data_IF_350621913588
#
_entry.id   IF_350621913588
#
_cell.length_a   1.000
_cell.length_b   1.000
_cell.length_c   1.000
_cell.angle_alpha   90.00
_cell.angle_beta   90.00
_cell.angle_gamma   90.00
#
_symmetry.space_group_name_H-M   'P 1'
#
loop_
_entity.id
_entity.type
_entity.pdbx_description
1 polymer ?
#
# COMPACT_ATOMS: atom_id res chain seq x y z
N UNK A 1 -13.79 -27.62 5.03
CA UNK A 1 -14.23 -26.68 5.62
C UNK A 1 -14.34 -26.34 7.24
N UNK A 2 -14.26 -26.43 8.16
CA UNK A 2 -14.28 -26.80 9.56
C UNK A 2 -12.99 -26.16 9.80
N UNK A 3 -11.90 -26.90 9.25
CA UNK A 3 -10.30 -26.93 9.84
C UNK A 3 -9.81 -25.88 9.08
N UNK A 4 -10.14 -25.35 8.07
CA UNK A 4 -9.69 -23.89 7.22
C UNK A 4 -10.34 -22.60 7.47
N UNK A 5 -11.38 -22.75 8.43
CA UNK A 5 -12.31 -21.84 9.46
C UNK A 5 -11.46 -21.53 10.34
N UNK A 6 -10.84 -22.49 10.94
CA UNK A 6 -10.09 -22.77 12.17
C UNK A 6 -8.95 -22.15 12.16
N UNK A 7 -8.33 -22.56 10.84
CA UNK A 7 -7.09 -21.96 11.00
C UNK A 7 -6.99 -20.25 10.25
N UNK A 8 -8.10 -20.01 9.71
CA UNK A 8 -8.60 -18.34 9.53
C UNK A 8 -8.39 -17.90 10.72
N UNK A 9 -9.28 -18.65 12.01
CA UNK A 9 -9.72 -17.56 13.06
C UNK A 9 -8.43 -17.97 14.04
N UNK A 10 -7.49 -18.76 13.97
CA UNK A 10 -6.38 -19.12 14.76
C UNK A 10 -5.39 -17.69 14.11
N UNK A 11 -5.20 -17.49 13.01
CA UNK A 11 -4.22 -16.15 12.12
C UNK A 11 -5.45 -15.16 12.10
N UNK A 12 -6.42 -14.92 12.53
CA UNK A 12 -6.94 -13.87 13.11
C UNK A 12 -6.75 -13.26 14.80
N UNK A 13 -6.71 -14.35 15.01
CA UNK A 13 -6.48 -14.30 16.46
C UNK A 13 -5.06 -13.82 16.99
N UNK A 14 -3.95 -14.43 16.19
CA UNK A 14 -2.42 -13.97 16.71
C UNK A 14 -2.56 -12.11 15.73
N UNK A 15 -2.95 -12.03 15.02
CA UNK A 15 -3.67 -10.47 14.46
C UNK A 15 -4.34 -9.76 15.60
N UNK A 16 -4.84 -10.05 16.16
CA UNK A 16 -5.56 -9.12 17.48
C UNK A 16 -4.95 -9.24 18.42
N UNK A 17 -4.14 -9.96 18.54
CA UNK A 17 -2.90 -10.26 19.99
C UNK A 17 -2.12 -9.40 19.90
N UNK A 18 -1.45 -9.18 18.29
CA UNK A 18 -0.52 -8.17 18.24
C UNK A 18 -1.15 -6.38 18.17
N UNK A 19 -2.28 -6.58 17.98
CA UNK A 19 -3.49 -5.39 18.08
C UNK A 19 -3.74 -5.15 19.42
N UNK A 20 -3.48 -5.94 20.51
CA UNK A 20 -4.17 -5.74 21.62
C UNK A 20 -3.19 -5.10 22.95
N UNK A 21 -1.53 -4.95 22.44
CA UNK A 21 -0.26 -4.98 23.39
C UNK A 21 -1.49 -2.74 23.97
N UNK A 22 -1.15 -2.79 24.58
CA UNK A 22 -1.62 -1.66 25.95
C UNK A 22 -2.54 -0.54 25.47
N UNK A 23 -3.37 -0.69 26.61
CA UNK A 23 -4.43 0.19 26.98
C UNK A 23 -5.12 1.89 26.14
N UNK A 24 -4.13 2.18 24.74
CA UNK A 24 -3.99 3.74 24.72
C UNK A 24 -4.38 3.13 22.89
N UNK A 25 -6.01 3.72 22.82
CA UNK A 25 -6.41 3.49 21.68
C UNK A 25 -5.35 3.56 20.61
N UNK A 26 -4.41 3.13 19.43
CA UNK A 26 -3.80 3.16 18.76
C UNK A 26 -4.26 4.56 17.92
N UNK A 27 -3.78 5.66 18.36
CA UNK A 27 -3.72 6.59 17.56
C UNK A 27 -3.30 6.28 16.28
N UNK A 28 -3.90 6.39 15.15
CA UNK A 28 -4.03 6.00 13.94
C UNK A 28 -1.97 7.00 13.38
N UNK A 29 -0.96 6.06 13.55
CA UNK A 29 0.04 5.74 13.22
C UNK A 29 0.07 6.43 11.94
N UNK A 30 -0.10 7.65 11.20
CA UNK A 30 0.26 7.92 9.81
C UNK A 30 1.67 7.94 9.77
N UNK A 31 2.31 8.45 10.54
CA UNK A 31 3.84 8.05 10.41
C UNK A 31 4.42 6.51 9.75
N UNK A 32 3.92 5.73 10.33
CA UNK A 32 4.01 4.47 9.99
C UNK A 32 3.33 4.06 8.69
N UNK A 33 1.75 4.46 8.66
CA UNK A 33 1.36 4.04 7.10
C UNK A 33 2.18 4.74 6.16
N UNK A 34 2.87 6.32 6.19
CA UNK A 34 3.27 6.74 4.75
C UNK A 34 5.03 6.08 5.09
N UNK A 35 5.58 5.45 6.02
CA UNK A 35 7.22 5.10 6.08
C UNK A 35 7.07 3.56 5.77
N UNK A 36 6.25 3.47 5.86
CA UNK A 36 6.17 1.67 4.83
C UNK A 36 5.51 1.66 3.45
N UNK A 37 6.16 0.27 2.63
CA UNK A 37 5.48 0.63 1.57
C UNK A 37 3.84 -0.33 1.71
N UNK A 38 3.98 -1.11 2.75
CA UNK A 38 2.50 -1.83 2.97
C UNK A 38 1.63 -1.04 3.65
N UNK A 39 2.17 -0.48 4.82
CA UNK A 39 1.06 0.88 5.08
C UNK A 39 0.82 1.81 4.27
N UNK A 40 1.20 2.33 3.31
CA UNK A 40 1.27 3.09 2.19
C UNK A 40 -0.23 2.67 1.02
N UNK A 41 0.10 1.14 0.49
CA UNK A 41 -0.48 0.27 -0.34
C UNK A 41 -2.21 0.38 0.75
N UNK A 42 -2.08 -0.05 1.89
CA UNK A 42 -3.07 0.13 3.00
C UNK A 42 -4.20 1.54 2.78
N UNK A 43 -2.82 2.94 2.91
CA UNK A 43 -3.62 3.46 2.27
C UNK A 43 -4.76 4.60 1.47
N UNK A 44 -3.72 3.96 0.08
CA UNK A 44 -3.97 3.83 -1.03
C UNK A 44 -5.18 3.00 -1.02
N UNK A 45 -5.78 2.00 -0.15
CA UNK A 45 -7.01 1.58 -0.05
C UNK A 45 -8.18 2.34 0.32
N UNK A 46 -8.06 2.88 1.43
CA UNK A 46 -8.58 4.13 1.75
C UNK A 46 -9.01 5.61 0.92
N UNK A 47 -8.04 6.00 0.07
CA UNK A 47 -8.11 6.78 -0.93
C UNK A 47 -9.23 6.51 -1.84
N UNK A 48 -8.76 5.32 -2.30
CA UNK A 48 -9.38 4.59 -3.43
C UNK A 48 -11.13 4.73 -2.79
N UNK A 49 -11.53 4.27 -1.59
CA UNK A 49 -12.67 4.00 -1.39
C UNK A 49 -13.34 5.37 -0.90
N UNK A 50 -12.43 6.35 -0.35
CA UNK A 50 -12.80 7.80 -0.35
C UNK A 50 -13.56 8.38 -1.52
N UNK A 51 -12.73 8.04 -2.81
CA UNK A 51 -12.96 8.53 -4.28
C UNK A 51 -14.30 8.18 -4.73
N UNK A 52 -14.46 6.71 -4.73
CA UNK A 52 -15.70 5.73 -4.62
C UNK A 52 -16.95 6.06 -4.30
N UNK A 53 -16.79 6.63 -3.14
CA UNK A 53 -17.73 7.35 -2.49
C UNK A 53 -18.07 8.76 -2.85
N UNK A 54 -17.28 9.41 -3.21
CA UNK A 54 -17.25 10.84 -4.20
C UNK A 54 -18.34 10.85 -5.26
N UNK A 55 -17.94 9.26 -5.77
CA UNK A 55 -18.41 9.29 -7.23
C UNK A 55 -18.96 8.05 -7.58
N UNK A 56 -20.02 7.77 -7.31
CA UNK A 56 -20.65 6.25 -7.08
C UNK A 56 -21.37 5.50 -8.43
N UNK A 57 -20.45 6.19 -9.10
CA UNK A 57 -21.00 5.89 -10.96
C UNK A 57 -19.72 5.41 -11.56
N UNK A 58 -18.72 5.09 -10.96
CA UNK A 58 -17.54 4.60 -11.21
C UNK A 58 -17.93 3.03 -11.09
N UNK A 59 -17.50 2.54 -12.45
CA UNK A 59 -17.71 0.81 -12.79
C UNK A 59 -16.64 0.22 -13.81
N UNK A 60 -16.17 -0.96 -13.48
CA UNK A 60 -15.72 -1.66 -14.14
C UNK A 60 -13.89 -1.26 -14.05
N UNK A 61 -13.38 -1.29 -15.61
CA UNK A 61 -12.11 -0.55 -15.87
C UNK A 61 -11.59 0.97 -15.08
N UNK A 62 -12.44 1.44 -15.00
CA UNK A 62 -12.62 3.18 -14.77
C UNK A 62 -12.13 3.19 -13.14
N UNK A 63 -12.62 1.83 -12.21
CA UNK A 63 -12.40 2.36 -10.87
C UNK A 63 -11.07 1.99 -10.62
N UNK A 64 -10.48 0.89 -11.33
CA UNK A 64 -8.96 0.53 -11.53
C UNK A 64 -8.22 1.24 -12.25
N UNK A 65 -8.43 2.43 -12.64
CA UNK A 65 -7.35 3.17 -13.48
C UNK A 65 -7.38 4.16 -12.54
N UNK A 66 -8.58 4.92 -11.75
CA UNK A 66 -8.38 5.67 -10.81
C UNK A 66 -7.88 4.97 -9.64
N UNK A 67 -7.73 3.57 -9.08
CA UNK A 67 -6.99 3.10 -8.41
C UNK A 67 -5.63 3.29 -8.46
N UNK A 68 -5.39 2.97 -10.00
CA UNK A 68 -3.67 3.29 -10.02
C UNK A 68 -3.31 4.83 -9.93
N UNK A 69 -3.94 5.80 -10.34
CA UNK A 69 -3.58 6.88 -10.90
C UNK A 69 -3.81 7.28 -9.37
N UNK A 70 -4.63 6.96 -8.55
CA UNK A 70 -4.44 7.38 -6.89
C UNK A 70 -2.83 6.90 -6.26
N UNK A 71 -2.92 5.61 -6.48
CA UNK A 71 -1.40 4.93 -5.69
C UNK A 71 -0.08 6.31 -6.17
N UNK A 72 -0.32 6.41 -7.72
CA UNK A 72 1.05 7.12 -8.42
C UNK A 72 0.91 8.52 -8.08
N UNK A 73 0.17 9.09 -7.91
CA UNK A 73 -0.17 10.61 -7.52
C UNK A 73 -0.19 10.73 -6.35
N UNK A 74 -0.51 9.28 -4.83
CA UNK A 74 -0.12 9.46 -3.51
C UNK A 74 1.53 9.42 -3.41
N UNK A 75 2.30 8.39 -3.73
CA UNK A 75 3.65 7.92 -4.20
C UNK A 75 4.39 9.31 -4.84
N UNK A 76 4.55 9.72 -5.96
CA UNK A 76 4.55 11.05 -6.07
C UNK A 76 4.27 12.49 -5.29
N UNK A 77 3.45 12.21 -4.81
CA UNK A 77 3.32 13.50 -3.90
C UNK A 77 3.98 13.31 -2.54
N UNK A 78 4.39 12.01 -2.26
CA UNK A 78 5.32 11.99 -0.73
C UNK A 78 6.87 11.90 -1.45
N UNK A 79 7.36 11.12 -2.34
CA UNK A 79 8.73 11.83 -3.15
C UNK A 79 8.90 13.52 -3.46
N UNK A 80 7.75 14.11 -4.01
CA UNK A 80 8.03 15.44 -3.95
C UNK A 80 8.70 16.46 -2.83
N UNK A 81 7.36 15.66 -1.72
CA UNK A 81 7.77 16.47 -0.23
C UNK A 81 9.41 15.59 0.47
N UNK A 82 9.69 15.21 -0.08
CA UNK A 82 10.97 14.09 0.27
C UNK A 82 10.96 13.14 1.22
N UNK A 83 9.60 12.35 1.56
CA UNK A 83 8.72 12.17 2.84
C UNK A 83 8.41 10.42 2.64
N UNK A 84 8.46 9.62 3.62
CA UNK A 84 7.94 8.37 3.63
C UNK A 84 8.83 7.38 3.12
N UNK A 85 8.41 5.98 2.61
CA UNK A 85 9.37 5.24 2.13
C UNK A 85 9.88 5.09 0.99
N UNK A 86 9.40 6.59 0.10
CA UNK A 86 9.87 7.12 -1.31
C UNK A 86 10.78 8.47 -1.34
N UNK A 87 11.10 8.82 0.05
CA UNK A 87 12.64 9.73 0.30
C UNK A 87 13.71 8.68 -0.11
N UNK A 88 14.69 9.73 -0.96
CA UNK A 88 15.73 9.27 -1.22
C UNK A 88 15.61 8.32 -2.38
N UNK A 89 14.62 7.98 -3.24
CA UNK A 89 14.68 7.36 -4.37
C UNK A 89 14.24 8.09 -5.45
N UNK A 90 15.03 7.37 -6.64
CA UNK A 90 15.04 8.22 -8.04
C UNK A 90 13.21 8.01 -8.65
N UNK A 91 12.76 9.72 -8.90
CA UNK A 91 11.32 10.13 -9.22
C UNK A 91 10.83 8.53 -10.01
N UNK A 92 11.70 7.78 -10.81
CA UNK A 92 10.57 6.81 -11.43
C UNK A 92 10.74 5.76 -10.91
N UNK A 93 11.64 5.37 -9.52
CA UNK A 93 11.06 4.22 -8.32
C UNK A 93 10.15 4.43 -8.03
N UNK A 94 9.96 6.19 -7.34
CA UNK A 94 9.06 6.25 -6.37
C UNK A 94 7.64 6.31 -7.77
N UNK A 95 7.05 6.29 -8.97
CA UNK A 95 6.21 6.15 -9.87
C UNK A 95 6.06 4.78 -9.87
N UNK A 96 6.91 3.50 -9.73
CA UNK A 96 6.81 2.01 -9.82
C UNK A 96 6.44 1.82 -8.56
N UNK A 97 6.78 2.33 -7.24
CA UNK A 97 6.05 1.79 -5.97
C UNK A 97 4.60 2.33 -5.93
N UNK A 98 4.13 3.66 -6.73
CA UNK A 98 2.99 4.25 -6.93
C UNK A 98 2.17 3.22 -7.35
N UNK A 99 2.16 2.98 -8.85
CA UNK A 99 1.57 1.82 -9.30
C UNK A 99 1.62 0.06 -8.72
N UNK A 100 2.73 0.07 -8.12
CA UNK A 100 2.57 -1.62 -7.44
C UNK A 100 1.83 -1.34 -6.25
N UNK A 101 1.89 0.13 -5.04
CA UNK A 101 1.11 0.10 -4.06
C UNK A 101 -0.42 -0.05 -4.84
N UNK A 102 -1.16 -0.08 -5.84
CA UNK A 102 -2.24 0.20 -6.53
C UNK A 102 -2.38 -1.40 -7.17
N UNK A 103 -1.46 -1.83 -7.25
CA UNK A 103 -1.60 -3.46 -7.97
C UNK A 103 -1.91 -3.98 -6.45
N UNK A 104 -0.95 -3.92 -5.30
CA UNK A 104 -1.20 -4.35 -3.82
C UNK A 104 -3.01 -4.44 -3.41
N UNK A 105 -3.45 -2.87 -3.41
CA UNK A 105 -4.33 -2.37 -2.84
C UNK A 105 -5.56 -3.12 -3.46
N UNK A 106 -6.08 -3.43 -4.87
CA UNK A 106 -6.61 -4.31 -5.61
C UNK A 106 -6.57 -6.22 -5.51
N UNK A 107 -5.72 -6.27 -4.75
CA UNK A 107 -5.05 -8.06 -4.68
C UNK A 107 -4.14 -8.13 -5.45
N UNK A 108 -4.27 -7.84 -6.63
CA UNK A 108 -3.01 -7.76 -7.94
C UNK A 108 -1.70 -8.67 -7.87
N UNK A 109 -1.15 -8.15 -6.80
CA UNK A 109 0.17 -8.61 -6.42
C UNK A 109 0.53 -8.66 -4.74
N UNK A 110 1.15 -8.96 -4.01
CA UNK A 110 1.89 -9.06 -2.61
C UNK A 110 2.90 -8.01 -2.87
N UNK A 111 3.16 -7.12 -1.36
CA UNK A 111 3.96 -5.97 -1.17
C UNK A 111 5.24 -6.66 -0.98
N UNK A 112 6.07 -7.48 -1.16
CA UNK A 112 6.74 -8.61 -1.34
C UNK A 112 7.65 -8.76 -2.77
N UNK A 113 6.71 -9.22 -3.35
CA UNK A 113 7.14 -9.32 -4.99
C UNK A 113 6.96 -7.94 -5.48
N UNK A 114 6.41 -7.08 -5.18
CA UNK A 114 6.36 -5.41 -5.81
C UNK A 114 8.09 -5.28 -5.42
N UNK A 115 8.32 -5.22 -3.70
CA UNK A 115 9.35 -4.67 -3.94
C UNK A 115 10.85 -5.28 -4.11
N UNK A 116 10.66 -6.72 -4.13
CA UNK A 116 11.65 -7.75 -5.15
C UNK A 116 11.61 -7.02 -6.62
N UNK A 117 10.53 -6.72 -7.51
CA UNK A 117 10.40 -6.77 -8.50
C UNK A 117 11.34 -5.19 -9.15
N UNK A 118 10.86 -4.23 -8.18
CA UNK A 118 11.45 -2.60 -8.05
C UNK A 118 13.00 -2.75 -7.63
N UNK A 119 13.49 -3.99 -6.82
CA UNK A 119 14.57 -3.84 -6.29
C UNK A 119 15.66 -4.22 -7.49
N UNK A 120 15.14 -5.22 -8.48
CA UNK A 120 16.03 -5.25 -9.87
C UNK A 120 16.44 -3.81 -10.32
N UNK A 121 15.30 -2.88 -10.53
CA UNK A 121 16.08 -1.53 -11.07
C UNK A 121 16.47 -0.85 -10.40
N UNK A 122 16.32 -0.46 -9.12
CA UNK A 122 17.48 0.07 -8.17
C UNK A 122 18.25 -0.02 -8.23
N UNK A 123 18.69 -1.75 -7.99
CA UNK A 123 20.49 -2.12 -8.14
C UNK A 123 20.88 -1.90 -9.87
N UNK A 124 20.28 -1.64 -10.72
CA UNK A 124 20.86 -1.40 -11.91
C UNK A 124 21.20 -0.30 -12.49
N UNK A 125 20.35 1.16 -11.29
CA UNK A 125 20.79 2.28 -11.18
C UNK A 125 22.03 2.49 -10.04
N UNK A 126 21.81 1.58 -8.67
CA UNK A 126 23.08 2.15 -8.24
C UNK A 126 24.63 1.31 -8.76
N UNK A 127 24.56 0.37 -9.59
CA UNK A 127 25.61 -0.07 -10.36
C UNK A 127 26.89 0.84 -11.10
N UNK A 128 26.34 1.99 -11.34
CA UNK A 128 27.40 2.84 -12.38
C UNK A 128 28.76 3.17 -11.13
#
# INVERSE_FOLDING_TARGET
MKRFLLFFALMLGFVSVAFAQDGVTPEADYDAMIATFAGFAGGVVLLVEGIKKLFPKMSGIWTQLVSWLTGIAAAMLLWWLDAGFVSDVEWYIALLYGLGSSLVANGIADTGFIQWLIGLFARKASGK
#
